data_IF_998571754819
#
_entry.id   IF_998571754819
#
_cell.length_a   1.000
_cell.length_b   1.000
_cell.length_c   1.000
_cell.angle_alpha   90.00
_cell.angle_beta   90.00
_cell.angle_gamma   90.00
#
_symmetry.space_group_name_H-M   'P 1'
#
loop_
_entity.id
_entity.type
_entity.pdbx_description
1 polymer ?
#
# COMPACT_ATOMS: atom_id res chain seq x y z
N UNK A 1 -14.51 13.71 14.45
CA UNK A 1 -14.33 12.36 13.91
C UNK A 1 -14.39 12.46 12.38
N UNK A 2 -13.46 12.07 11.58
CA UNK A 2 -13.28 11.85 10.01
C UNK A 2 -14.00 10.78 10.18
N UNK A 3 -15.61 10.94 9.20
CA UNK A 3 -15.72 9.60 7.86
C UNK A 3 -15.27 9.68 6.98
N UNK A 4 -15.07 8.29 6.31
CA UNK A 4 -14.38 8.03 5.52
C UNK A 4 -15.73 7.53 4.46
N UNK A 5 -16.21 8.21 3.16
CA UNK A 5 -16.70 7.25 2.06
C UNK A 5 -16.22 6.56 1.52
N UNK A 6 -17.43 5.12 0.66
CA UNK A 6 -16.28 4.07 0.11
C UNK A 6 -15.01 4.46 -0.55
N UNK A 7 -15.24 5.55 -1.78
CA UNK A 7 -13.88 5.58 -2.61
C UNK A 7 -12.76 6.26 -1.71
N UNK A 8 -12.78 6.80 -0.73
CA UNK A 8 -11.94 7.42 0.37
C UNK A 8 -11.38 6.44 1.11
N UNK A 9 -12.20 5.37 1.73
CA UNK A 9 -11.57 4.28 2.55
C UNK A 9 -10.30 2.61 1.66
N UNK A 10 -10.84 3.10 0.63
CA UNK A 10 -9.59 2.60 -0.58
C UNK A 10 -8.31 3.27 -0.69
N UNK A 11 -8.40 4.60 -0.45
CA UNK A 11 -7.12 5.43 -1.15
C UNK A 11 -6.58 5.39 0.69
N UNK A 12 -7.04 5.69 1.75
CA UNK A 12 -7.16 5.67 3.00
C UNK A 12 -5.86 4.34 2.92
N UNK A 13 -6.31 3.40 2.70
CA UNK A 13 -5.78 1.62 2.88
C UNK A 13 -4.53 2.08 2.04
N UNK A 14 -4.75 2.34 0.34
CA UNK A 14 -3.20 2.20 -0.08
C UNK A 14 -2.45 3.23 0.72
N UNK A 15 -2.62 4.19 0.97
CA UNK A 15 -1.27 4.98 1.81
C UNK A 15 -0.66 4.28 2.67
N UNK A 16 -1.82 3.50 3.56
CA UNK A 16 -1.29 3.18 5.28
C UNK A 16 -0.56 1.90 4.52
N UNK A 17 -1.10 1.08 3.57
CA UNK A 17 -0.01 -0.12 3.21
C UNK A 17 1.45 0.52 2.43
N UNK A 18 1.16 1.47 1.57
CA UNK A 18 2.47 2.42 1.30
C UNK A 18 3.75 2.49 2.67
N UNK A 19 2.82 3.06 4.07
CA UNK A 19 3.79 3.68 4.79
C UNK A 19 4.46 2.46 5.42
N UNK A 20 3.62 1.49 5.78
CA UNK A 20 4.01 0.22 6.08
C UNK A 20 4.67 -0.53 5.38
N UNK A 21 5.12 -0.39 4.12
CA UNK A 21 6.39 -0.61 2.93
C UNK A 21 7.12 -0.14 3.59
N UNK A 22 7.47 1.24 3.58
CA UNK A 22 8.02 1.70 4.08
C UNK A 22 9.05 1.08 5.26
N UNK A 23 8.30 1.08 6.32
CA UNK A 23 8.73 1.18 7.31
C UNK A 23 9.49 -0.73 7.23
N UNK A 24 8.63 -1.75 6.78
CA UNK A 24 9.72 -2.89 6.10
C UNK A 24 10.94 -3.09 5.80
N UNK A 25 11.11 -1.36 4.80
CA UNK A 25 12.42 -1.34 4.53
C UNK A 25 13.45 -0.44 5.43
N UNK A 26 13.02 -0.39 6.52
CA UNK A 26 13.99 0.17 7.53
C UNK A 26 13.68 -0.92 8.45
N UNK A 27 13.48 -1.72 8.13
CA UNK A 27 13.56 -3.18 8.90
C UNK A 27 12.44 -3.36 10.05
N UNK A 28 11.61 -2.39 9.97
CA UNK A 28 10.42 -2.94 11.10
C UNK A 28 9.12 -3.16 10.74
N UNK A 29 9.15 -5.07 10.80
CA UNK A 29 7.69 -5.36 10.42
C UNK A 29 7.04 -5.96 11.44
N UNK A 30 5.71 -6.46 11.11
CA UNK A 30 5.06 -7.08 12.01
C UNK A 30 5.50 -8.28 12.57
N UNK A 31 5.87 -8.11 14.16
CA UNK A 31 6.19 -9.57 14.81
C UNK A 31 5.15 -10.75 14.96
N UNK A 32 3.95 -10.71 14.48
CA UNK A 32 2.95 -11.41 14.24
C UNK A 32 1.93 -10.97 13.36
N UNK A 33 1.52 -11.55 11.88
CA UNK A 33 0.90 -12.04 11.00
C UNK A 33 1.88 -11.50 9.77
N UNK A 34 1.01 -11.42 8.14
CA UNK A 34 1.43 -11.01 6.86
C UNK A 34 2.53 -9.51 7.20
N UNK A 35 3.54 -9.63 6.33
CA UNK A 35 4.21 -8.62 5.39
C UNK A 35 2.91 -7.42 4.76
N UNK A 36 3.45 -6.10 5.22
CA UNK A 36 2.98 -5.48 4.35
C UNK A 36 2.92 -5.53 2.93
N UNK A 37 4.26 -6.07 1.99
CA UNK A 37 4.82 -6.62 1.19
C UNK A 37 4.21 -8.10 0.80
N UNK A 38 2.98 -8.71 1.53
CA UNK A 38 2.92 -9.75 1.37
C UNK A 38 1.58 -9.79 0.45
N UNK A 39 0.68 -8.37 1.91
CA UNK A 39 -0.54 -8.27 1.49
C UNK A 39 -0.73 -7.39 0.45
N UNK A 40 0.23 -6.43 -0.12
CA UNK A 40 -0.09 -6.20 -1.13
C UNK A 40 -0.04 -6.80 -2.12
N UNK A 41 1.02 -7.90 -2.57
CA UNK A 41 0.90 -9.14 -3.41
C UNK A 41 0.07 -9.96 -3.29
N UNK A 42 -0.94 -9.88 -2.34
CA UNK A 42 -2.33 -11.36 -2.48
C UNK A 42 -3.52 -9.93 -2.82
N UNK A 43 -3.18 -9.13 -2.54
CA UNK A 43 -4.67 -8.09 -3.22
C UNK A 43 -4.31 -7.64 -4.44
N UNK A 44 -3.31 -7.16 -4.50
CA UNK A 44 -3.04 -6.33 -6.32
C UNK A 44 -2.30 -7.48 -7.40
N UNK A 45 -1.94 -8.12 -7.19
CA UNK A 45 -1.26 -9.44 -7.66
C UNK A 45 0.16 -8.87 -8.29
N UNK A 46 0.89 -8.02 -7.54
CA UNK A 46 2.22 -7.30 -7.73
C UNK A 46 3.07 -8.58 -7.88
N UNK A 47 4.07 -8.20 -8.67
CA UNK A 47 5.40 -9.15 -8.84
C UNK A 47 6.47 -8.62 -9.20
N UNK A 48 7.50 -9.07 -8.25
CA UNK A 48 9.04 -8.30 -8.53
C UNK A 48 9.38 -8.54 -6.71
N UNK A 49 10.88 -7.70 -6.46
CA UNK A 49 11.22 -7.04 -5.34
C UNK A 49 10.27 -6.15 -4.70
N UNK A 50 10.84 -5.66 -3.44
CA UNK A 50 9.99 -4.89 -2.38
C UNK A 50 10.00 -3.58 -3.88
N UNK A 51 11.54 -3.00 -4.13
CA UNK A 51 11.36 -1.92 -4.24
C UNK A 51 10.34 -1.54 -5.95
N UNK A 52 10.45 -2.31 -6.65
CA UNK A 52 9.24 -2.48 -7.78
C UNK A 52 8.05 -2.64 -7.28
N UNK A 53 7.28 -3.07 -6.20
CA UNK A 53 6.32 -3.50 -5.82
C UNK A 53 6.21 -1.92 -5.18
N UNK A 54 6.97 -1.46 -4.75
CA UNK A 54 6.66 -0.26 -4.23
C UNK A 54 6.13 0.89 -4.65
N UNK A 55 6.66 1.18 -6.09
CA UNK A 55 6.86 1.76 -7.43
C UNK A 55 5.37 1.66 -8.31
N UNK A 56 5.36 0.48 -8.07
CA UNK A 56 3.87 0.08 -8.92
C UNK A 56 2.71 0.32 -7.65
N UNK A 57 2.59 0.38 -6.55
CA UNK A 57 1.90 0.51 -5.26
C UNK A 57 1.78 2.50 -5.74
N UNK A 58 3.20 2.71 -6.01
CA UNK A 58 2.66 4.62 -6.20
C UNK A 58 2.24 4.77 -7.39
N UNK A 59 2.38 3.99 -8.63
CA UNK A 59 1.55 4.52 -9.87
C UNK A 59 0.29 4.22 -9.83
N UNK A 60 -0.25 3.53 -8.63
CA UNK A 60 -1.82 3.32 -8.44
C UNK A 60 -2.18 4.21 -7.64
N UNK A 61 -1.90 5.14 -6.58
CA UNK A 61 -2.01 6.42 -6.26
C UNK A 61 -2.17 7.06 -7.29
N UNK A 62 -1.24 7.46 -7.35
CA UNK A 62 -1.21 8.84 -8.61
C UNK A 62 -2.22 8.83 -9.76
N UNK A 63 -2.49 7.69 -10.21
CA UNK A 63 -4.04 7.27 -10.64
C UNK A 63 -5.05 7.67 -10.15
N UNK A 64 -5.28 7.48 -8.94
CA UNK A 64 -6.00 7.43 -8.19
C UNK A 64 -6.30 9.01 -7.36
N UNK A 65 -5.51 9.74 -7.40
CA UNK A 65 -5.02 11.30 -7.31
C UNK A 65 -5.74 12.37 -8.75
N UNK A 66 -5.31 11.22 -10.20
CA UNK A 66 -5.63 11.77 -10.88
C UNK A 66 -6.82 12.18 -11.57
N UNK A 67 -8.11 12.49 -10.79
CA UNK A 67 -9.36 12.33 -11.83
C UNK A 67 -9.53 13.89 -11.11
N UNK A 68 -10.38 14.31 -12.31
CA UNK A 68 -10.70 15.66 -11.83
C UNK A 68 -12.12 15.79 -11.34
#
# INVERSE_FOLDING_TARGET
>A
MTMLTGNQIHKARLLALQSAMNLEAKGIRMTRGKTATAIVKAEFGFKGNRSKIQAQLQTVIDSMSNNP
#
